data_IF_647005795184
#
_entry.id   IF_647005795184
#
_cell.length_a   1.000
_cell.length_b   1.000
_cell.length_c   1.000
_cell.angle_alpha   90.00
_cell.angle_beta   90.00
_cell.angle_gamma   90.00
#
_symmetry.space_group_name_H-M   'P 1'
#
loop_
_entity.id
_entity.type
_entity.pdbx_description
1 polymer ?
#
# COMPACT_ATOMS: atom_id res chain seq x y z
N UNK A 1 6.87 -31.54 -20.39
CA UNK A 1 6.83 -30.42 -19.72
C UNK A 1 6.20 -30.87 -18.08
N UNK A 2 6.94 -30.89 -17.26
CA UNK A 2 6.42 -30.63 -15.61
C UNK A 2 6.32 -29.17 -15.19
N UNK A 3 4.87 -28.91 -14.62
CA UNK A 3 4.62 -27.80 -14.21
C UNK A 3 4.51 -27.78 -12.92
N UNK A 4 5.37 -26.78 -12.26
CA UNK A 4 5.70 -26.68 -10.69
C UNK A 4 5.21 -25.33 -10.07
N UNK A 5 3.76 -25.58 -8.97
CA UNK A 5 3.37 -24.85 -8.56
C UNK A 5 3.71 -24.58 -7.27
N UNK A 6 3.61 -22.92 -6.83
CA UNK A 6 3.87 -22.72 -5.48
C UNK A 6 2.69 -22.91 -4.79
N UNK A 7 3.12 -23.44 -3.14
CA UNK A 7 1.82 -23.57 -2.66
C UNK A 7 1.35 -22.49 -2.40
N UNK A 8 -0.33 -22.19 -2.42
CA UNK A 8 -1.29 -21.13 -2.19
C UNK A 8 -0.93 -20.51 -0.88
N UNK A 9 -1.11 -19.65 -0.22
CA UNK A 9 -1.69 -19.01 0.63
C UNK A 9 -2.95 -18.68 1.30
N UNK A 10 -3.65 -19.30 2.24
CA UNK A 10 -4.67 -19.27 2.69
C UNK A 10 -5.25 -17.56 2.98
N UNK A 11 -6.55 -17.35 2.87
CA UNK A 11 -7.12 -15.92 2.93
C UNK A 11 -6.50 -15.34 4.42
N UNK A 12 -6.93 -16.18 5.23
CA UNK A 12 -6.25 -15.89 6.96
C UNK A 12 -4.63 -15.98 7.04
N UNK A 13 -3.42 -16.35 6.05
CA UNK A 13 -2.51 -16.39 6.18
C UNK A 13 -1.95 -15.16 5.30
N UNK A 14 -2.51 -14.83 4.44
CA UNK A 14 -2.74 -13.25 3.12
C UNK A 14 -2.90 -12.49 4.51
N UNK A 15 -3.87 -12.16 5.27
CA UNK A 15 -4.61 -10.99 5.75
C UNK A 15 -3.81 -11.03 6.81
N UNK A 16 -2.77 -11.79 7.38
CA UNK A 16 -1.92 -11.84 8.76
C UNK A 16 -0.36 -11.19 8.04
N UNK A 17 -0.15 -11.52 6.91
CA UNK A 17 0.70 -10.64 6.42
C UNK A 17 0.66 -9.43 6.32
N UNK A 18 -0.48 -9.31 5.32
CA UNK A 18 -0.69 -8.08 4.85
C UNK A 18 -0.72 -6.96 6.28
N UNK A 19 -1.15 -7.65 7.66
CA UNK A 19 -1.23 -6.60 8.97
C UNK A 19 0.23 -6.36 9.27
N UNK A 20 0.86 -7.45 9.09
CA UNK A 20 2.15 -7.11 9.73
C UNK A 20 3.33 -6.64 8.94
N UNK A 21 3.11 -6.24 7.66
CA UNK A 21 3.94 -5.28 6.59
C UNK A 21 3.25 -3.86 6.43
N UNK A 22 4.30 -3.25 6.19
CA UNK A 22 3.98 -1.38 6.53
C UNK A 22 3.74 -0.90 5.11
N UNK A 23 4.95 -1.73 3.73
CA UNK A 23 5.20 -1.47 2.52
C UNK A 23 4.23 -2.50 1.94
N UNK A 24 3.73 -1.60 0.31
CA UNK A 24 4.11 -2.21 -0.79
C UNK A 24 3.98 -1.41 -1.77
N UNK A 25 3.57 -2.54 -3.10
CA UNK A 25 4.16 -1.91 -4.66
C UNK A 25 2.70 -2.04 -4.97
N UNK A 26 2.89 -0.49 -5.61
CA UNK A 26 1.67 -0.24 -6.60
C UNK A 26 1.95 -0.29 -7.62
N UNK A 27 1.22 -1.11 -8.73
CA UNK A 27 1.43 -0.96 -10.32
C UNK A 27 0.21 -0.19 -10.92
N UNK A 28 0.27 0.61 -11.17
CA UNK A 28 -0.70 1.63 -12.09
C UNK A 28 -0.03 1.17 -13.71
N UNK A 29 -1.22 1.13 -14.44
CA UNK A 29 -1.68 1.42 -15.76
C UNK A 29 -0.76 2.17 -16.15
N UNK A 30 -0.03 2.76 -17.01
CA UNK A 30 0.67 3.23 -18.03
C UNK A 30 0.27 2.88 -19.54
N UNK A 31 0.36 4.26 -19.96
CA UNK A 31 0.09 4.14 -21.77
C UNK A 31 1.42 3.00 -22.28
N UNK A 32 2.74 3.02 -22.06
CA UNK A 32 3.28 2.69 -22.59
C UNK A 32 3.97 1.14 -21.80
N UNK A 33 4.46 1.76 -20.48
CA UNK A 33 4.59 0.59 -19.84
C UNK A 33 3.86 0.89 -18.22
N UNK A 34 3.60 -0.16 -17.42
CA UNK A 34 3.13 -0.30 -16.42
C UNK A 34 4.10 0.90 -15.26
N UNK A 35 3.38 1.48 -14.45
CA UNK A 35 4.55 2.69 -13.68
C UNK A 35 3.58 1.90 -11.92
N UNK A 36 5.08 1.76 -11.62
CA UNK A 36 5.07 1.00 -10.26
C UNK A 36 6.29 1.88 -9.60
N UNK A 37 5.64 1.97 -7.87
CA UNK A 37 6.02 2.60 -6.74
C UNK A 37 5.70 2.26 -4.94
N UNK A 38 6.21 2.22 -4.57
CA UNK A 38 6.48 1.60 -3.24
C UNK A 38 5.59 3.12 -2.15
N UNK A 39 5.01 2.29 -1.39
CA UNK A 39 3.67 3.37 -0.62
C UNK A 39 3.98 2.76 1.09
N UNK A 40 3.86 3.21 1.54
CA UNK A 40 3.11 2.95 3.33
C UNK A 40 2.10 2.64 3.14
N UNK A 41 1.24 1.61 3.58
CA UNK A 41 -0.04 1.73 4.45
C UNK A 41 -0.22 1.23 5.42
N UNK A 42 -1.79 1.20 5.80
CA UNK A 42 -2.27 0.69 7.30
C UNK A 42 -3.48 -0.11 6.73
N UNK A 43 -3.74 -0.74 7.23
CA UNK A 43 -5.01 -1.60 7.24
C UNK A 43 -6.36 -1.14 8.46
N UNK A 44 -7.31 -0.41 7.80
CA UNK A 44 -8.03 -0.43 8.77
C UNK A 44 -10.03 -0.81 8.39
N UNK A 45 -10.20 -1.67 9.32
CA UNK A 45 -11.66 -2.44 8.93
C UNK A 45 -11.88 -3.38 7.54
N UNK A 46 -10.76 -3.81 7.28
CA UNK A 46 -9.92 -5.05 6.47
C UNK A 46 -9.84 -4.51 5.08
N UNK A 47 -9.47 -2.68 5.08
CA UNK A 47 -9.20 -2.33 3.60
C UNK A 47 -7.80 -1.76 3.62
N UNK A 48 -7.02 -1.73 2.76
CA UNK A 48 -5.57 -0.58 2.97
C UNK A 48 -6.51 0.83 2.15
N UNK A 49 -5.51 1.63 3.49
CA UNK A 49 -5.22 3.13 3.16
C UNK A 49 -4.05 3.66 2.90
N UNK A 50 -4.09 4.48 1.98
CA UNK A 50 -2.65 5.33 1.84
C UNK A 50 -2.65 6.83 1.83
N UNK A 51 -1.65 6.91 2.02
CA UNK A 51 -1.35 9.15 1.86
C UNK A 51 -0.69 9.17 0.24
N UNK A 52 -1.44 9.68 -0.44
CA UNK A 52 -0.36 10.14 -1.76
C UNK A 52 0.10 11.28 -1.91
N UNK A 53 1.08 11.74 -2.43
CA UNK A 53 1.28 13.55 -2.67
C UNK A 53 0.02 13.45 -3.88
N UNK A 54 -0.64 14.95 -3.72
CA UNK A 54 -1.61 15.23 -5.02
C UNK A 54 -0.50 15.78 -6.41
N UNK A 55 0.86 15.49 -6.61
CA UNK A 55 1.28 15.67 -7.66
C UNK A 55 1.95 14.09 -7.90
N UNK A 56 2.80 14.77 -9.81
CA UNK A 56 3.18 13.34 -9.66
C UNK A 56 2.62 12.54 -10.49
N UNK A 57 3.63 11.30 -11.47
CA UNK A 57 2.80 10.69 -12.12
C UNK A 57 1.89 9.86 -11.92
N UNK A 58 2.00 9.06 -10.70
CA UNK A 58 0.54 8.63 -10.23
C UNK A 58 -0.77 9.07 -10.20
N UNK A 59 -0.77 10.27 -9.64
CA UNK A 59 -1.63 11.12 -10.31
C UNK A 59 -2.82 10.98 -11.59
N UNK A 60 -2.18 11.36 -12.50
CA UNK A 60 -2.24 11.76 -13.56
C UNK A 60 -2.65 9.96 -14.48
N UNK A 61 -2.06 8.72 -13.35
CA UNK A 61 -2.74 7.34 -14.05
C UNK A 61 -3.94 7.31 -13.69
N UNK A 62 -4.07 7.28 -12.64
CA UNK A 62 -5.20 7.08 -11.49
C UNK A 62 -6.27 7.63 -12.27
N UNK A 63 -6.23 9.03 -12.89
CA UNK A 63 -7.17 10.24 -13.55
C UNK A 63 -7.77 9.40 -14.78
N UNK A 64 -6.97 8.74 -15.06
CA UNK A 64 -7.17 7.70 -16.59
C UNK A 64 -7.72 6.64 -15.56
N UNK A 65 -7.21 5.70 -14.94
CA UNK A 65 -7.50 4.20 -14.76
C UNK A 65 -7.23 4.41 -13.25
N UNK A 66 -7.99 3.69 -12.50
CA UNK A 66 -8.15 3.75 -11.16
C UNK A 66 -7.75 2.12 -10.67
N UNK A 67 -7.47 1.47 -11.69
CA UNK A 67 -7.44 0.04 -11.30
C UNK A 67 -6.06 -0.69 -11.25
N UNK A 68 -5.59 -0.85 -10.12
CA UNK A 68 -4.31 -1.27 -9.84
C UNK A 68 -3.84 -3.11 -9.57
N UNK A 69 -2.84 -3.46 -9.38
CA UNK A 69 -1.59 -3.98 -8.76
C UNK A 69 -1.46 -3.57 -7.11
N UNK A 70 -1.66 -4.27 -6.44
CA UNK A 70 -0.43 -4.14 -5.44
C UNK A 70 -0.03 -5.64 -4.37
N UNK A 71 0.84 -4.87 -4.54
CA UNK A 71 1.65 -6.94 -4.23
C UNK A 71 2.48 -6.45 -2.60
N UNK A 72 2.79 -7.27 -2.07
CA UNK A 72 3.01 -7.04 -0.56
C UNK A 72 3.92 -8.60 -0.26
N UNK A 73 4.73 -8.46 0.45
CA UNK A 73 6.29 -9.13 0.30
C UNK A 73 6.97 -9.76 1.54
N UNK A 74 7.06 -10.82 1.80
CA UNK A 74 8.25 -11.15 2.98
C UNK A 74 8.85 -12.74 2.66
N UNK A 75 10.48 -11.82 2.69
CA UNK A 75 11.39 -13.41 2.50
C UNK A 75 12.45 -13.01 2.93
N UNK A 76 13.23 -14.29 3.68
CA UNK A 76 14.50 -14.18 3.80
C UNK A 76 15.47 -13.92 2.93
N UNK A 77 16.62 -13.26 3.18
CA UNK A 77 17.83 -12.82 2.13
C UNK A 77 18.28 -14.45 1.31
N UNK A 78 18.08 -15.41 1.68
CA UNK A 78 18.30 -16.42 1.18
C UNK A 78 17.31 -17.08 0.37
N UNK A 79 16.04 -16.40 0.41
CA UNK A 79 14.72 -17.17 -0.29
C UNK A 79 14.42 -18.25 0.12
N UNK A 80 15.56 -18.74 1.42
CA UNK A 80 14.61 -20.05 2.08
C UNK A 80 13.58 -20.16 2.46
N UNK A 81 12.70 -18.88 3.17
CA UNK A 81 11.48 -18.82 3.57
C UNK A 81 11.16 -17.64 2.46
N UNK A 82 9.61 -17.85 1.49
CA UNK A 82 9.27 -16.14 1.23
C UNK A 82 7.39 -16.40 0.72
N UNK A 83 7.10 -15.63 0.99
CA UNK A 83 5.52 -15.50 0.79
C UNK A 83 5.34 -13.93 -0.04
N UNK A 84 4.30 -14.06 -1.13
CA UNK A 84 4.14 -12.40 -1.65
C UNK A 84 2.73 -12.48 -2.19
N UNK A 85 1.62 -12.05 -1.85
CA UNK A 85 0.34 -11.28 -1.71
C UNK A 85 0.05 -10.34 -3.49
N UNK A 86 -0.17 -10.63 -4.49
CA UNK A 86 -1.09 -10.01 -5.51
C UNK A 86 -2.68 -9.26 -5.09
N UNK A 87 -2.94 -8.05 -5.02
CA UNK A 87 -4.38 -7.42 -4.74
C UNK A 87 -4.53 -6.89 -5.98
N UNK A 88 -5.59 -7.46 -7.10
CA UNK A 88 -6.47 -6.64 -7.71
C UNK A 88 -7.07 -5.97 -6.93
N UNK A 89 -7.49 -4.46 -7.60
CA UNK A 89 -8.88 -3.79 -7.29
C UNK A 89 -8.75 -2.13 -7.71
N UNK A 90 -9.37 -1.45 -7.52
CA UNK A 90 -9.77 -0.26 -7.60
C UNK A 90 -9.11 0.93 -6.24
N UNK A 91 -8.53 1.65 -6.83
CA UNK A 91 -8.10 2.99 -5.88
C UNK A 91 -9.33 3.80 -5.40
N UNK A 92 -9.84 4.17 -4.56
CA UNK A 92 -11.16 5.30 -4.17
C UNK A 92 -10.20 6.74 -3.64
N UNK A 93 -10.61 7.78 -3.65
CA UNK A 93 -10.37 8.73 -3.09
C UNK A 93 -11.03 9.58 -1.59
N UNK A 94 -10.57 8.99 -0.72
CA UNK A 94 -11.59 9.61 0.70
C UNK A 94 -11.67 10.65 1.05
N UNK A 95 -13.45 11.15 0.78
CA UNK A 95 -13.87 12.34 1.16
C UNK A 95 -14.63 12.77 2.64
N UNK A 96 -14.91 11.31 2.98
CA UNK A 96 -15.18 11.72 4.89
C UNK A 96 -14.42 11.64 5.05
N UNK A 97 -14.34 13.16 6.14
CA UNK A 97 -13.56 13.26 6.70
C UNK A 97 -13.38 13.01 8.37
N UNK A 98 -14.06 12.11 8.77
CA UNK A 98 -13.95 11.23 9.92
C UNK A 98 -12.93 10.34 9.24
N UNK A 99 -13.31 8.82 8.23
CA UNK A 99 -12.25 8.25 7.34
C UNK A 99 -10.94 8.68 7.18
N UNK A 100 -10.95 9.72 6.34
CA UNK A 100 -9.48 10.04 6.47
C UNK A 100 -8.83 10.86 7.72
N UNK A 101 -9.26 11.41 8.35
CA UNK A 101 -8.86 11.65 9.98
C UNK A 101 -8.20 10.17 10.66
N UNK A 102 -9.04 8.80 10.54
CA UNK A 102 -8.58 7.63 11.15
C UNK A 102 -7.51 7.21 10.41
N UNK A 103 -7.52 7.66 8.89
CA UNK A 103 -6.56 6.78 7.85
C UNK A 103 -5.25 7.67 8.41
N UNK A 104 -5.25 8.70 8.31
CA UNK A 104 -4.00 9.73 8.74
C UNK A 104 -3.31 9.49 10.11
N UNK A 105 -4.15 9.41 10.97
CA UNK A 105 -3.39 8.96 12.66
C UNK A 105 -2.93 8.06 12.64
N UNK A 106 -3.53 6.95 12.15
CA UNK A 106 -3.04 5.63 11.87
C UNK A 106 -1.09 5.50 10.82
N UNK A 107 -1.52 6.14 9.98
CA UNK A 107 -0.37 6.14 9.13
C UNK A 107 0.68 6.77 10.02
N UNK A 108 0.64 7.79 10.66
CA UNK A 108 1.14 8.97 11.31
C UNK A 108 1.83 8.12 12.44
N UNK A 109 1.29 7.67 13.53
CA UNK A 109 1.26 6.67 14.60
C UNK A 109 2.13 5.20 13.86
N UNK A 110 1.46 4.78 13.07
CA UNK A 110 2.48 3.55 12.40
C UNK A 110 3.68 4.01 12.29
N UNK A 111 3.95 5.13 11.63
CA UNK A 111 5.26 5.75 10.88
C UNK A 111 6.20 6.04 12.24
N UNK A 112 5.52 6.59 13.03
CA UNK A 112 6.35 7.12 14.50
C UNK A 112 6.76 5.81 15.17
N UNK A 113 6.04 4.98 15.36
CA UNK A 113 6.45 3.52 15.70
C UNK A 113 7.76 2.78 15.28
N UNK A 114 7.48 2.54 13.64
CA UNK A 114 7.94 1.78 13.36
C UNK A 114 8.71 1.88 12.03
N UNK A 115 8.64 2.92 11.20
CA UNK A 115 8.87 3.74 10.81
C UNK A 115 10.39 4.69 10.52
N UNK A 116 11.43 4.88 10.12
CA UNK A 116 12.94 6.16 9.77
C UNK A 116 12.23 7.20 9.23
N UNK A 117 11.95 8.44 10.01
CA UNK A 117 11.71 9.64 9.05
C UNK A 117 12.52 10.04 8.04
N UNK A 118 13.66 9.32 7.67
CA UNK A 118 13.70 8.65 6.34
C UNK A 118 13.22 8.63 5.02
N UNK A 119 11.52 7.77 5.72
CA UNK A 119 10.67 7.43 4.69
C UNK A 119 9.48 9.08 4.37
N UNK A 120 9.69 9.60 4.97
CA UNK A 120 8.94 10.89 4.94
C UNK A 120 9.10 11.59 3.33
N UNK A 121 10.02 11.99 3.08
CA UNK A 121 10.21 12.60 1.79
C UNK A 121 9.27 11.67 0.96
N UNK A 122 9.15 10.13 1.08
CA UNK A 122 8.06 9.84 -0.20
C UNK A 122 6.81 10.11 0.17
N UNK A 123 6.14 11.18 1.64
CA UNK A 123 5.01 11.40 1.59
C UNK A 123 4.59 12.59 1.33
N UNK A 124 5.92 13.45 0.84
CA UNK A 124 6.12 14.85 0.45
C UNK A 124 6.77 15.79 1.07
N UNK A 125 6.94 15.08 2.38
CA UNK A 125 7.68 15.96 3.38
C UNK A 125 9.18 15.94 3.89
N UNK A 126 9.79 16.64 4.73
CA UNK A 126 11.12 16.77 4.99
C UNK A 126 10.87 16.01 6.02
N UNK A 127 12.36 15.31 6.10
CA UNK A 127 12.74 14.64 7.15
C UNK A 127 12.49 15.12 8.53
N UNK A 128 12.36 16.31 8.79
CA UNK A 128 12.44 17.26 10.15
C UNK A 128 11.42 17.60 10.10
N UNK A 129 10.49 17.72 9.42
CA UNK A 129 9.17 17.83 9.82
C UNK A 129 8.32 16.90 10.80
N UNK A 130 8.56 15.54 10.57
CA UNK A 130 8.21 14.37 11.40
C UNK A 130 6.86 13.55 11.04
N UNK A 131 6.49 12.72 11.27
CA UNK A 131 5.60 12.25 11.05
C UNK A 131 4.01 12.54 12.21
N UNK A 132 4.39 13.70 12.68
CA UNK A 132 2.91 14.58 12.61
C UNK A 132 2.25 15.25 11.56
N UNK A 133 3.15 15.13 10.47
CA UNK A 133 2.77 16.20 9.08
C UNK A 133 1.69 15.49 8.15
N UNK A 134 1.72 14.41 8.76
CA UNK A 134 0.46 13.20 8.37
C UNK A 134 -0.90 13.94 9.35
N UNK A 135 -1.02 15.32 9.21
CA UNK A 135 -1.76 15.59 10.53
C UNK A 135 -3.15 15.60 9.37
N UNK A 136 -4.57 15.25 10.63
CA UNK A 136 -6.04 14.57 10.01
C UNK A 136 -6.39 16.32 9.47
N UNK A 137 -6.03 16.98 10.31
CA UNK A 137 -6.81 18.38 10.14
C UNK A 137 -6.06 19.29 8.72
N UNK A 138 -4.84 18.77 7.81
CA UNK A 138 -4.67 19.41 6.87
C UNK A 138 -5.65 18.55 6.07
N UNK A 139 -6.17 19.36 5.44
CA UNK A 139 -7.27 19.20 4.33
C UNK A 139 -6.94 18.79 2.88
N UNK A 140 -5.43 19.27 2.64
CA UNK A 140 -4.70 19.33 1.43
C UNK A 140 -4.29 17.73 1.47
N UNK A 141 -4.41 16.96 2.50
CA UNK A 141 -3.72 15.26 2.34
C UNK A 141 -4.60 14.51 1.78
N UNK A 142 -4.13 13.73 0.73
CA UNK A 142 -4.73 13.19 -0.18
C UNK A 142 -4.55 11.70 0.66
N UNK A 143 -5.90 10.84 0.52
CA UNK A 143 -6.69 9.43 1.61
C UNK A 143 -6.72 8.72 0.07
N UNK A 144 -6.40 8.08 0.31
CA UNK A 144 -6.71 6.72 -0.96
C UNK A 144 -6.49 5.30 0.28
N UNK A 145 -7.86 4.33 -0.68
CA UNK A 145 -8.27 3.16 -0.27
C UNK A 145 -8.44 2.19 -1.45
N UNK A 146 -7.68 1.14 -1.13
CA UNK A 146 -7.86 -0.02 -1.98
C UNK A 146 -9.31 -0.94 -2.08
N UNK A 147 -10.23 -0.84 -2.50
CA UNK A 147 -11.36 -1.19 -2.64
C UNK A 147 -11.85 -2.15 -3.86
N UNK A 148 -13.07 -3.18 -4.27
CA UNK A 148 -13.26 -3.63 -5.40
C UNK A 148 -12.13 -4.72 -5.55
N UNK A 149 -11.54 -5.16 -4.71
CA UNK A 149 -10.78 -6.42 -4.97
C UNK A 149 -11.47 -7.89 -5.29
N UNK A 150 -11.09 -7.48 -6.64
CA UNK A 150 -11.28 -8.74 -7.83
C UNK A 150 -10.34 -10.21 -7.67
N UNK A 151 -9.29 -9.66 -7.22
CA UNK A 151 -8.68 -11.60 -7.28
C UNK A 151 -7.45 -10.81 -5.98
N UNK A 152 -7.50 -11.74 -5.57
CA UNK A 152 -6.30 -12.24 -4.34
C UNK A 152 -5.68 -13.75 -4.41
N UNK A 153 -4.05 -12.81 -5.05
CA UNK A 153 -3.45 -14.26 -5.42
C UNK A 153 -1.81 -13.92 -3.80
N UNK A 154 -2.03 -14.97 -3.29
CA UNK A 154 -1.06 -14.85 -2.26
C UNK A 154 -0.37 -16.69 -2.23
N UNK A 155 1.22 -16.65 -2.59
CA UNK A 155 2.29 -17.86 -2.86
C UNK A 155 3.21 -17.67 -1.67
N UNK A 156 3.53 -18.78 -1.43
CA UNK A 156 4.68 -19.40 -0.28
C UNK A 156 5.38 -20.20 -1.15
N UNK A 157 6.60 -20.03 -0.20
CA UNK A 157 7.62 -21.58 -0.41
C UNK A 157 7.31 -22.30 0.22
N UNK A 158 7.64 -23.57 -0.56
CA UNK A 158 7.16 -25.22 -0.25
C UNK A 158 7.48 -25.42 1.15
#
# INVERSE_FOLDING_TARGET
MVVFKLPKMTKQEMWKLIRRQRLCRISFKGKNYPYMAPFQYVVLDGSLYFHFTDYGTKMKLIENDKRVCVEIEEYREDLSEYSFIVLRGTLKFITDQKERAQALTKLSEEGKRKLSANFLPAHGFKKEDGWSSLNPTNTSLVVIKLENITQEIGLKSP
#
